data_IF_035611908620
#
_entry.id   IF_035611908620
#
_cell.length_a   1.000
_cell.length_b   1.000
_cell.length_c   1.000
_cell.angle_alpha   90.00
_cell.angle_beta   90.00
_cell.angle_gamma   90.00
#
_symmetry.space_group_name_H-M   'P 1'
#
loop_
_entity.id
_entity.type
_entity.pdbx_description
1 polymer ?
#
# COMPACT_ATOMS: atom_id res chain seq x y z
N UNK A 1 7.66 -5.90 2.83
CA UNK A 1 7.50 -6.33 1.54
C UNK A 1 8.45 -6.69 0.50
N UNK A 2 8.28 -7.72 -0.60
CA UNK A 2 9.39 -8.38 -1.45
C UNK A 2 10.03 -7.46 -2.16
N UNK A 3 11.08 -7.71 -2.48
CA UNK A 3 12.00 -6.94 -3.48
C UNK A 3 11.24 -7.02 -4.86
N UNK A 4 10.71 -8.06 -5.28
CA UNK A 4 9.98 -7.94 -6.31
C UNK A 4 8.47 -7.16 -6.38
N UNK A 5 8.18 -7.17 -5.27
CA UNK A 5 6.98 -6.25 -5.69
C UNK A 5 7.91 -4.71 -5.58
N UNK A 6 8.68 -4.21 -5.09
CA UNK A 6 8.71 -2.81 -4.71
C UNK A 6 9.35 -2.98 -6.13
N UNK A 7 10.43 -3.40 -6.61
CA UNK A 7 10.52 -3.12 -8.53
C UNK A 7 9.52 -2.91 -8.84
N UNK A 8 8.40 -4.32 -9.00
CA UNK A 8 7.43 -3.68 -9.78
C UNK A 8 6.80 -2.61 -9.57
N UNK A 9 6.47 -1.69 -7.93
CA UNK A 9 5.61 -0.38 -7.78
C UNK A 9 6.77 0.51 -8.39
N UNK A 10 7.61 0.49 -8.41
CA UNK A 10 8.59 1.35 -8.73
C UNK A 10 8.52 1.59 -10.63
N UNK A 11 8.28 0.54 -11.48
CA UNK A 11 8.23 0.30 -12.62
C UNK A 11 6.92 1.24 -12.94
N UNK A 12 5.78 1.31 -11.96
CA UNK A 12 4.61 1.65 -12.12
C UNK A 12 4.25 3.21 -12.82
N UNK A 13 3.12 3.55 -13.09
CA UNK A 13 2.95 5.28 -13.80
C UNK A 13 2.37 5.36 -12.46
N UNK A 14 2.03 6.67 -12.47
CA UNK A 14 1.42 7.61 -11.57
C UNK A 14 -0.45 7.21 -10.84
N UNK A 15 -0.43 6.34 -12.03
CA UNK A 15 -2.43 6.31 -12.11
C UNK A 15 -2.33 5.51 -11.63
N UNK A 16 -1.45 3.70 -11.69
CA UNK A 16 -1.47 2.58 -11.08
C UNK A 16 -1.10 3.06 -9.68
N UNK A 17 -0.33 3.90 -9.60
CA UNK A 17 0.17 3.61 -8.24
C UNK A 17 -0.95 4.33 -7.11
N UNK A 18 -1.38 5.40 -7.74
CA UNK A 18 -2.88 6.00 -7.15
C UNK A 18 -3.75 4.47 -7.05
N UNK A 19 -4.07 3.73 -7.93
CA UNK A 19 -5.10 2.53 -7.66
C UNK A 19 -4.31 1.88 -6.94
N UNK A 20 -3.34 1.44 -6.69
CA UNK A 20 -2.99 0.27 -6.01
C UNK A 20 -2.73 0.87 -4.45
N UNK A 21 -2.71 2.37 -4.19
CA UNK A 21 -3.00 3.36 -2.81
C UNK A 21 -3.99 2.67 -2.57
N UNK A 22 -5.40 3.34 -3.19
CA UNK A 22 -6.95 3.49 -3.04
C UNK A 22 -6.77 1.85 -2.48
N UNK A 23 -6.82 0.51 -3.09
CA UNK A 23 -7.09 -0.71 -3.04
C UNK A 23 -6.52 -1.10 -1.81
N UNK A 24 -4.92 -0.69 -1.63
CA UNK A 24 -4.43 -0.61 -0.26
C UNK A 24 -4.74 -0.02 0.79
N UNK A 25 -5.71 0.83 0.87
CA UNK A 25 -6.61 1.30 2.23
C UNK A 25 -7.98 1.07 2.40
N UNK A 26 -8.28 0.76 1.09
CA UNK A 26 -9.62 -0.20 1.25
C UNK A 26 -9.42 -0.97 2.21
N UNK A 27 -8.56 -2.40 1.86
CA UNK A 27 -7.59 -3.39 2.38
C UNK A 27 -7.98 -2.91 3.66
N UNK A 28 -6.88 -1.91 4.13
CA UNK A 28 -6.83 -2.05 5.73
C UNK A 28 -8.00 -1.42 5.97
N UNK A 29 -8.95 -0.43 6.15
CA UNK A 29 -10.08 -0.21 6.28
C UNK A 29 -10.85 -1.55 6.47
N UNK A 30 -10.95 -2.49 5.75
CA UNK A 30 -11.78 -3.82 6.02
C UNK A 30 -10.93 -4.38 7.20
N UNK A 31 -9.83 -4.17 6.98
CA UNK A 31 -9.22 -5.59 7.95
C UNK A 31 -9.23 -4.80 9.22
N UNK A 32 -9.12 -3.70 9.73
CA UNK A 32 -9.69 -2.61 11.16
C UNK A 32 -11.11 -2.86 11.32
N UNK A 33 -12.28 -3.08 10.33
CA UNK A 33 -13.63 -3.29 11.04
C UNK A 33 -13.19 -4.74 11.32
N UNK A 34 -13.10 -5.59 10.86
CA UNK A 34 -12.64 -6.97 11.00
C UNK A 34 -12.06 -7.34 12.26
N UNK A 35 -11.13 -6.28 12.52
CA UNK A 35 -10.18 -6.70 14.19
C UNK A 35 -11.40 -6.76 15.41
N UNK A 36 -12.53 -6.41 14.73
CA UNK A 36 -13.16 -6.37 15.98
C UNK A 36 -14.01 -7.82 16.43
N UNK A 37 -14.27 -8.70 15.49
CA UNK A 37 -15.04 -9.97 15.05
C UNK A 37 -13.68 -11.33 14.97
N UNK A 38 -12.84 -10.76 14.38
CA UNK A 38 -11.61 -11.83 14.14
C UNK A 38 -10.56 -11.09 14.96
N UNK A 39 -9.28 -12.13 15.17
CA UNK A 39 -8.34 -12.10 15.89
C UNK A 39 -7.17 -12.55 15.10
N UNK A 40 -6.15 -12.01 15.77
CA UNK A 40 -4.47 -12.26 15.63
C UNK A 40 -3.98 -12.28 14.04
N UNK A 41 -4.53 -12.95 13.11
CA UNK A 41 -4.12 -13.15 11.95
C UNK A 41 -3.95 -11.59 11.04
N UNK A 42 -5.35 -11.01 11.51
CA UNK A 42 -4.73 -9.75 10.76
C UNK A 42 -4.06 -8.51 10.95
N UNK A 43 -3.22 -9.22 12.64
CA UNK A 43 -2.06 -8.05 12.45
C UNK A 43 -0.96 -8.36 11.39
N UNK A 44 -0.72 -9.08 11.40
CA UNK A 44 0.52 -9.20 10.26
C UNK A 44 0.01 -8.57 8.39
N UNK A 45 -1.39 -8.87 8.17
CA UNK A 45 -1.63 -8.36 6.74
C UNK A 45 -1.60 -6.47 6.97
N UNK A 46 -2.32 -6.37 8.51
CA UNK A 46 -2.59 -4.80 8.49
C UNK A 46 -1.02 -3.91 8.54
N UNK A 47 -0.01 -4.60 9.38
CA UNK A 47 1.30 -4.28 8.89
C UNK A 47 1.97 -4.64 7.93
N UNK A 48 1.69 -5.32 6.76
CA UNK A 48 2.31 -5.44 5.34
C UNK A 48 1.32 -4.27 4.73
N UNK A 49 0.03 -4.48 4.89
CA UNK A 49 -0.96 -3.13 4.11
C UNK A 49 -0.32 -1.54 4.40
N UNK A 50 -0.05 -1.48 5.38
CA UNK A 50 0.63 -0.22 6.40
C UNK A 50 1.80 0.23 5.24
N UNK A 51 2.69 -1.15 5.55
CA UNK A 51 3.94 -0.69 4.63
C UNK A 51 4.02 -0.56 3.24
N UNK A 52 3.20 -1.21 2.46
CA UNK A 52 3.07 -0.55 1.09
C UNK A 52 2.40 0.57 0.87
N UNK A 53 1.15 0.97 1.81
CA UNK A 53 0.96 1.93 1.70
C UNK A 53 1.58 3.00 1.65
N UNK A 54 2.86 3.41 2.65
CA UNK A 54 3.70 3.95 2.97
C UNK A 54 4.85 4.34 1.53
N UNK A 55 4.83 3.18 1.52
CA UNK A 55 5.95 2.83 -0.04
C UNK A 55 5.57 3.38 -1.36
N UNK A 56 4.59 2.58 -1.38
CA UNK A 56 3.70 3.66 -2.44
C UNK A 56 3.25 5.32 -2.73
N UNK A 57 3.40 6.02 -1.32
CA UNK A 57 2.80 7.16 -1.20
C UNK A 57 4.09 7.76 -1.30
N UNK A 58 5.31 6.92 -0.77
CA UNK A 58 6.57 7.63 -0.95
C UNK A 58 6.86 7.94 -2.29
N UNK A 59 6.77 6.70 -3.10
CA UNK A 59 7.12 6.53 -5.25
C UNK A 59 6.10 7.77 -5.11
N UNK A 60 4.73 8.19 -5.08
CA UNK A 60 4.20 8.69 -5.53
C UNK A 60 4.85 10.63 -5.52
N UNK A 61 5.26 10.47 -4.41
CA UNK A 61 5.62 11.76 -3.85
C UNK A 61 7.04 11.77 -4.85
N UNK A 62 8.13 11.37 -4.84
CA UNK A 62 8.87 11.04 -5.76
C UNK A 62 8.56 11.41 -6.98
N UNK A 63 7.52 10.95 -8.06
CA UNK A 63 7.35 10.86 -9.40
C UNK A 63 6.59 12.08 -9.67
N UNK A 64 5.88 13.17 -8.58
CA UNK A 64 5.48 14.33 -8.24
C UNK A 64 6.20 15.50 -8.70
N UNK A 65 7.36 15.13 -7.98
CA UNK A 65 8.58 16.02 -7.49
C UNK A 65 9.83 15.71 -8.74
N UNK A 66 9.38 14.68 -9.28
CA UNK A 66 10.66 14.58 -10.62
C UNK A 66 9.92 15.20 -11.97
N UNK A 67 8.14 15.16 -11.93
CA UNK A 67 7.94 15.46 -13.08
C UNK A 67 7.74 16.91 -13.32
N UNK A 68 8.18 17.73 -12.05
CA UNK A 68 7.93 19.12 -12.22
C UNK A 68 9.79 19.89 -12.55
#
# INVERSE_FOLDING_TARGET
>A
MKTKEKTALKAMEKKELVKVLLDAKTALAILTMNRYTKQSKNVREGLALRGKIAFVSTLLRQKELAHE
#
